data_IF_980741409389
#
_entry.id   IF_980741409389
#
_cell.length_a   1.000
_cell.length_b   1.000
_cell.length_c   1.000
_cell.angle_alpha   90.00
_cell.angle_beta   90.00
_cell.angle_gamma   90.00
#
_symmetry.space_group_name_H-M   'P 1'
#
loop_
_entity.id
_entity.type
_entity.pdbx_description
1 polymer ?
#
# COMPACT_ATOMS: atom_id res chain seq x y z
N UNK A 1 2.02 30.78 10.48
CA UNK A 1 0.89 30.68 11.62
C UNK A 1 0.16 29.28 11.59
N UNK A 2 -0.74 29.58 10.64
CA UNK A 2 -2.01 28.55 10.66
C UNK A 2 -0.93 27.22 9.72
N UNK A 3 -0.28 27.40 9.29
CA UNK A 3 0.64 25.99 8.56
C UNK A 3 1.26 25.02 9.87
N UNK A 4 1.75 25.91 10.85
CA UNK A 4 2.37 25.57 12.16
C UNK A 4 0.99 25.20 12.91
N UNK A 5 0.08 24.98 12.96
CA UNK A 5 -1.33 24.30 13.74
C UNK A 5 -1.50 23.17 12.86
N UNK A 6 -1.30 22.99 11.66
CA UNK A 6 -1.62 21.54 10.99
C UNK A 6 -0.53 20.64 11.80
N UNK A 7 -1.63 19.34 11.98
CA UNK A 7 -1.32 18.19 13.15
C UNK A 7 -1.01 16.97 11.54
N UNK A 8 -0.43 16.10 12.34
CA UNK A 8 -0.45 14.62 11.36
C UNK A 8 0.68 14.99 10.43
N UNK A 9 0.01 14.15 9.17
CA UNK A 9 1.23 13.95 7.92
C UNK A 9 1.13 15.28 7.67
N UNK A 10 0.08 15.96 7.25
CA UNK A 10 0.13 17.62 6.64
C UNK A 10 0.89 18.49 7.46
N UNK A 11 1.25 18.50 8.89
CA UNK A 11 2.43 18.92 9.42
C UNK A 11 3.46 18.87 9.55
N UNK A 12 3.62 17.30 9.41
CA UNK A 12 5.26 16.68 9.06
C UNK A 12 5.65 16.93 7.84
N UNK A 13 4.67 17.31 6.46
CA UNK A 13 5.49 17.62 5.41
C UNK A 13 5.58 19.24 5.13
N UNK A 14 4.66 19.72 5.88
CA UNK A 14 4.95 21.16 5.95
C UNK A 14 5.43 22.47 6.67
N UNK A 15 5.91 21.53 8.10
CA UNK A 15 6.14 22.74 9.48
C UNK A 15 7.70 22.84 8.43
N UNK A 16 8.82 21.76 7.95
CA UNK A 16 10.04 22.47 7.77
C UNK A 16 9.85 23.55 6.43
N UNK A 17 9.44 23.36 5.74
CA UNK A 17 8.83 24.24 4.49
C UNK A 17 8.40 25.56 5.16
N UNK A 18 7.79 25.53 6.08
CA UNK A 18 6.93 26.96 6.90
C UNK A 18 8.38 27.42 7.93
N UNK A 19 8.91 26.41 8.34
CA UNK A 19 10.27 27.25 9.15
C UNK A 19 11.29 27.55 9.04
N UNK A 20 12.10 27.08 7.59
CA UNK A 20 12.47 27.71 6.72
C UNK A 20 12.64 29.17 5.95
N UNK A 21 11.69 29.28 5.69
CA UNK A 21 10.64 30.40 5.42
C UNK A 21 10.77 31.95 6.20
N UNK A 22 10.18 31.24 7.45
CA UNK A 22 10.16 32.06 8.81
C UNK A 22 11.62 32.58 8.93
N UNK A 23 12.66 31.20 9.44
CA UNK A 23 14.14 31.88 9.76
C UNK A 23 14.60 32.68 8.62
N UNK A 24 14.40 32.61 7.21
CA UNK A 24 15.58 32.93 5.84
C UNK A 24 14.57 34.36 6.29
N UNK A 25 13.47 34.77 6.45
CA UNK A 25 12.99 36.00 6.78
C UNK A 25 13.04 36.98 7.62
N UNK A 26 13.17 36.64 9.16
CA UNK A 26 14.11 36.94 10.16
C UNK A 26 15.46 37.13 10.16
N UNK A 27 16.39 36.57 9.26
CA UNK A 27 17.29 36.37 8.67
C UNK A 27 17.94 37.87 7.80
N UNK A 28 16.93 37.42 6.87
CA UNK A 28 16.75 38.69 5.47
C UNK A 28 16.63 39.83 6.30
N UNK A 29 16.04 40.25 7.46
CA UNK A 29 15.23 41.52 8.25
C UNK A 29 16.82 42.02 8.59
N UNK A 30 17.36 40.81 9.75
CA UNK A 30 18.08 41.48 10.80
C UNK A 30 19.52 41.59 9.30
N UNK A 31 19.48 41.45 8.39
CA UNK A 31 20.58 41.49 7.21
C UNK A 31 20.40 42.74 7.33
N UNK A 32 19.13 43.12 6.46
CA UNK A 32 18.51 44.41 5.73
C UNK A 32 18.90 45.62 6.46
N UNK A 33 18.79 45.19 7.93
CA UNK A 33 18.76 46.15 8.87
C UNK A 33 19.95 46.52 9.17
N UNK A 34 20.95 45.38 9.35
CA UNK A 34 22.86 45.78 9.56
C UNK A 34 23.52 45.33 8.85
N UNK A 35 23.96 44.34 7.72
CA UNK A 35 24.79 44.24 6.61
C UNK A 35 24.44 45.29 5.59
N UNK A 36 23.44 45.23 5.31
CA UNK A 36 22.92 46.44 3.92
C UNK A 36 23.29 47.68 4.10
N UNK A 37 22.96 48.33 4.94
CA UNK A 37 23.30 49.63 5.28
C UNK A 37 24.87 49.67 5.57
N UNK A 38 25.79 48.99 5.87
CA UNK A 38 26.83 48.96 6.21
C UNK A 38 27.93 48.87 4.73
N UNK A 39 27.27 47.85 4.08
CA UNK A 39 27.49 47.35 2.86
C UNK A 39 27.31 48.64 1.63
N UNK A 40 26.12 49.29 1.80
CA UNK A 40 25.66 50.47 0.84
C UNK A 40 26.79 51.31 1.50
N UNK A 41 27.09 51.51 2.87
CA UNK A 41 28.22 53.08 2.89
C UNK A 41 29.55 52.84 2.27
N UNK A 42 29.87 51.26 2.69
CA UNK A 42 31.65 50.81 2.39
C UNK A 42 31.61 50.89 0.96
N UNK A 43 30.63 50.52 -0.32
CA UNK A 43 30.49 49.98 -1.56
C UNK A 43 30.74 51.09 -2.37
N UNK A 44 29.44 52.23 -1.79
CA UNK A 44 28.68 53.03 -2.61
C UNK A 44 29.92 54.26 -2.64
N UNK A 45 30.00 54.61 -2.83
CA UNK A 45 31.23 55.90 -3.08
C UNK A 45 30.39 57.42 -3.35
N UNK A 46 31.07 58.49 -2.73
CA UNK A 46 30.63 59.98 -2.11
C UNK A 46 29.81 60.56 -4.11
N UNK A 47 29.79 60.03 -5.02
CA UNK A 47 28.97 60.18 -6.40
C UNK A 47 28.08 59.68 -6.40
N UNK A 48 26.71 59.46 -6.19
CA UNK A 48 25.63 59.31 -6.01
C UNK A 48 24.92 60.20 -6.54
N UNK A 49 24.94 60.15 -8.05
CA UNK A 49 23.60 60.79 -9.21
C UNK A 49 22.67 60.20 -9.00
N UNK A 50 22.16 61.07 -8.87
CA UNK A 50 19.94 60.87 -9.25
C UNK A 50 20.08 60.81 -10.81
N UNK A 51 20.45 59.60 -11.23
CA UNK A 51 19.81 59.92 -12.64
C UNK A 51 18.84 58.53 -12.99
N UNK A 52 17.54 59.25 -13.37
CA UNK A 52 16.68 58.45 -14.24
C UNK A 52 16.84 57.26 -14.84
N UNK A 53 16.87 55.89 -15.15
CA UNK A 53 17.24 55.75 -15.96
C UNK A 53 16.43 55.36 -17.39
N UNK A 54 16.67 55.28 -18.85
CA UNK A 54 15.93 55.20 -19.51
C UNK A 54 14.59 54.33 -19.23
N UNK A 55 14.71 53.05 -18.90
CA UNK A 55 14.00 51.98 -18.37
C UNK A 55 12.71 52.98 -17.40
N UNK A 56 13.13 53.37 -16.62
CA UNK A 56 11.90 54.34 -15.43
C UNK A 56 11.56 55.11 -15.51
N UNK A 57 12.23 56.08 -16.67
CA UNK A 57 11.18 56.77 -17.55
C UNK A 57 10.07 56.29 -18.00
N UNK A 58 10.47 55.19 -19.07
CA UNK A 58 9.40 54.73 -20.00
C UNK A 58 8.63 53.90 -18.97
N UNK A 59 8.47 53.00 -17.66
CA UNK A 59 7.96 52.87 -16.66
C UNK A 59 6.89 53.74 -16.55
N UNK A 60 7.14 54.89 -15.60
CA UNK A 60 6.69 56.17 -15.48
C UNK A 60 5.67 56.77 -16.66
N UNK A 61 6.28 56.68 -17.61
CA UNK A 61 5.57 57.15 -18.80
C UNK A 61 4.31 56.85 -19.02
N UNK A 62 4.31 54.94 -19.14
CA UNK A 62 3.43 54.25 -19.10
C UNK A 62 1.81 54.18 -17.79
N UNK A 63 2.64 54.12 -17.21
CA UNK A 63 1.78 53.91 -15.31
C UNK A 63 1.33 55.26 -15.42
N UNK A 64 1.66 56.46 -15.33
CA UNK A 64 1.32 57.34 -14.77
C UNK A 64 0.30 58.10 -15.96
N UNK A 65 -0.31 57.69 -16.70
CA UNK A 65 -1.27 57.75 -17.40
C UNK A 65 -2.89 56.63 -17.00
N UNK A 66 -2.20 55.48 -17.07
CA UNK A 66 -2.92 54.74 -16.17
C UNK A 66 -3.16 55.00 -15.28
N UNK A 67 -2.63 55.46 -14.36
CA UNK A 67 -2.66 55.57 -12.86
C UNK A 67 -3.85 56.77 -12.84
N UNK A 68 -3.80 57.63 -13.50
CA UNK A 68 -4.56 59.23 -13.92
C UNK A 68 -5.91 58.69 -14.10
N UNK A 69 -5.96 57.72 -15.29
CA UNK A 69 -7.37 56.83 -15.63
C UNK A 69 -7.82 56.53 -14.97
N UNK A 70 -7.47 55.60 -13.91
CA UNK A 70 -8.11 54.49 -12.74
C UNK A 70 -8.29 55.29 -11.57
N UNK A 71 -7.71 56.45 -11.38
CA UNK A 71 -8.10 57.71 -10.00
C UNK A 71 -9.30 58.35 -10.66
N UNK A 72 -9.75 58.94 -11.78
CA UNK A 72 -10.73 59.50 -12.84
C UNK A 72 -11.94 58.81 -12.01
N UNK A 73 -12.00 57.62 -12.55
CA UNK A 73 -13.00 56.60 -13.09
C UNK A 73 -13.27 55.70 -11.91
N UNK A 74 -12.89 55.65 -10.37
CA UNK A 74 -13.03 54.71 -9.06
C UNK A 74 -14.06 54.39 -9.12
N UNK A 75 -15.77 54.88 -9.51
CA UNK A 75 -16.64 53.56 -9.81
C UNK A 75 -16.58 52.64 -10.53
N UNK A 76 -16.10 52.87 -11.78
CA UNK A 76 -15.79 51.82 -12.83
C UNK A 76 -14.82 50.79 -12.34
N UNK A 77 -13.96 50.95 -11.63
CA UNK A 77 -12.37 50.53 -11.02
C UNK A 77 -13.01 49.43 -9.81
N UNK A 78 -13.99 50.09 -9.33
CA UNK A 78 -14.36 49.37 -7.93
C UNK A 78 -15.27 47.90 -8.44
N UNK A 79 -16.22 48.66 -8.93
CA UNK A 79 -17.05 47.22 -10.02
C UNK A 79 -16.44 46.76 -10.92
N UNK A 80 -15.03 46.56 -10.87
CA UNK A 80 -14.29 45.60 -12.51
C UNK A 80 -13.93 44.94 -11.26
N UNK A 81 -13.38 45.62 -9.89
CA UNK A 81 -12.33 44.37 -9.29
C UNK A 81 -13.38 44.27 -8.54
N UNK A 82 -15.05 44.32 -8.01
CA UNK A 82 -15.95 43.47 -7.16
C UNK A 82 -16.30 42.26 -8.14
N UNK A 83 -16.61 42.59 -9.32
CA UNK A 83 -16.32 41.73 -10.48
C UNK A 83 -15.53 40.19 -10.88
N UNK A 84 -14.78 41.22 -10.76
CA UNK A 84 -13.30 39.77 -10.93
C UNK A 84 -13.36 39.18 -9.72
N UNK A 85 -13.23 39.47 -8.46
CA UNK A 85 -13.58 38.83 -7.41
C UNK A 85 -14.78 37.91 -7.36
N UNK A 86 -15.52 38.53 -7.40
CA UNK A 86 -16.92 37.60 -7.93
C UNK A 86 -16.43 36.27 -8.70
N UNK A 87 -16.26 36.93 -9.98
CA UNK A 87 -15.93 35.59 -11.31
C UNK A 87 -14.88 34.80 -10.20
N UNK A 88 -13.47 35.07 -9.89
CA UNK A 88 -12.51 34.43 -9.32
C UNK A 88 -13.19 33.27 -7.92
N UNK A 89 -14.16 33.60 -7.31
CA UNK A 89 -14.76 32.97 -6.36
C UNK A 89 -16.27 32.12 -7.22
N UNK A 90 -16.40 32.15 -8.45
CA UNK A 90 -17.37 31.19 -9.10
C UNK A 90 -16.43 30.53 -9.64
N UNK A 91 -15.20 31.23 -10.23
CA UNK A 91 -14.29 29.58 -10.55
C UNK A 91 -14.07 29.09 -9.39
N UNK A 92 -13.33 29.19 -8.24
CA UNK A 92 -13.13 28.58 -7.55
C UNK A 92 -14.55 27.06 -7.12
N UNK A 93 -15.49 27.40 -7.03
CA UNK A 93 -16.43 26.74 -6.85
C UNK A 93 -16.09 25.27 -7.91
N UNK A 94 -15.68 25.26 -8.98
CA UNK A 94 -15.26 24.44 -10.12
C UNK A 94 -14.44 23.47 -9.99
N UNK A 95 -13.18 24.47 -9.13
CA UNK A 95 -12.08 23.50 -8.49
C UNK A 95 -12.39 22.31 -7.94
N UNK A 96 -12.00 21.65 -8.02
CA UNK A 96 -11.57 20.01 -7.48
C UNK A 96 -10.82 20.21 -5.87
N UNK A 97 -11.16 18.87 -5.36
CA UNK A 97 -10.29 19.23 -3.64
C UNK A 97 -9.70 17.74 -3.97
N UNK A 98 -8.25 18.07 -3.66
CA UNK A 98 -7.24 16.79 -3.05
C UNK A 98 -6.68 16.81 -1.86
N UNK A 99 -6.42 15.72 -1.24
CA UNK A 99 -5.75 15.58 0.24
C UNK A 99 -4.11 16.44 -0.17
N UNK A 100 -3.35 15.74 -0.82
CA UNK A 100 -1.98 15.86 -1.31
C UNK A 100 -1.89 16.00 -2.25
N UNK A 101 -1.21 16.64 -3.31
CA UNK A 101 -0.99 16.12 -4.97
C UNK A 101 -0.44 14.55 -5.24
N UNK A 102 -0.67 13.72 -6.06
CA UNK A 102 0.38 12.82 -6.03
C UNK A 102 1.81 13.49 -6.33
N UNK A 103 2.59 12.48 -5.39
CA UNK A 103 3.74 13.09 -5.54
C UNK A 103 4.85 12.08 -6.68
N UNK A 104 5.20 12.47 -7.55
CA UNK A 104 5.89 11.52 -8.98
C UNK A 104 7.10 10.95 -8.17
N UNK A 105 7.20 9.62 -7.79
CA UNK A 105 8.08 8.57 -7.51
C UNK A 105 9.13 8.62 -8.50
N UNK A 106 8.94 8.69 -9.62
CA UNK A 106 9.12 7.65 -10.83
C UNK A 106 8.87 6.20 -10.95
N UNK A 107 8.71 5.74 -10.12
CA UNK A 107 8.65 4.35 -9.88
C UNK A 107 7.35 3.76 -9.76
N UNK A 108 6.54 2.46 -10.89
CA UNK A 108 5.47 2.21 -9.85
C UNK A 108 5.12 0.75 -8.95
N UNK A 109 4.55 0.92 -8.64
CA UNK A 109 3.92 -0.49 -7.66
C UNK A 109 2.65 -0.94 -7.78
N UNK A 110 2.43 -2.12 -8.02
CA UNK A 110 1.49 -3.48 -8.71
C UNK A 110 1.29 -4.02 -7.56
N UNK A 111 -0.05 -4.10 -7.14
CA UNK A 111 0.08 -4.74 -5.83
C UNK A 111 -1.17 -6.11 -7.26
N UNK A 112 -1.01 -7.59 -6.87
CA UNK A 112 -1.48 -8.51 -7.52
C UNK A 112 -2.02 -9.15 -6.07
N UNK A 113 -3.90 -8.46 -6.06
CA UNK A 113 -4.46 -9.74 -5.23
C UNK A 113 -5.13 -10.88 -5.77
N UNK A 114 -4.57 -12.21 -4.81
CA UNK A 114 -5.67 -13.18 -5.74
C UNK A 114 -6.80 -13.86 -4.83
N UNK A 115 -7.05 -14.79 -5.05
CA UNK A 115 -8.66 -15.68 -4.46
C UNK A 115 -7.88 -16.33 -3.09
N UNK A 116 -8.48 -16.30 -2.07
CA UNK A 116 -7.96 -17.13 -0.76
C UNK A 116 -8.05 -18.42 -1.19
N UNK A 117 -6.93 -18.79 -0.45
CA UNK A 117 -6.45 -20.41 -0.39
C UNK A 117 -5.22 -20.35 -1.55
N UNK A 118 -4.70 -19.55 -2.79
CA UNK A 118 -4.58 -19.57 -3.28
C UNK A 118 -2.94 -19.95 -2.79
N UNK A 119 -2.08 -20.90 -2.89
CA UNK A 119 -1.03 -21.72 -2.77
C UNK A 119 0.07 -20.62 -2.68
N UNK A 120 1.24 -20.60 -1.32
CA UNK A 120 2.46 -19.65 -1.80
C UNK A 120 3.10 -19.86 -3.15
N UNK A 121 2.92 -21.34 -3.70
CA UNK A 121 4.12 -21.56 -4.65
C UNK A 121 3.09 -21.03 -5.74
N UNK A 122 2.02 -21.17 -5.78
CA UNK A 122 0.83 -21.19 -7.23
C UNK A 122 0.99 -19.46 -7.30
N UNK A 123 0.76 -18.85 -6.03
CA UNK A 123 0.74 -17.34 -6.09
C UNK A 123 2.25 -16.93 -6.56
N UNK A 124 3.45 -16.91 -6.33
CA UNK A 124 4.44 -17.25 -6.85
C UNK A 124 5.15 -17.51 -7.99
N UNK A 125 4.51 -18.85 -8.44
CA UNK A 125 4.68 -18.94 -10.25
C UNK A 125 3.58 -17.65 -10.90
N UNK A 126 2.37 -17.28 -10.26
CA UNK A 126 1.49 -16.19 -11.06
C UNK A 126 2.40 -15.14 -11.23
N UNK A 127 3.07 -14.56 -10.35
CA UNK A 127 3.97 -13.33 -10.24
C UNK A 127 4.57 -13.01 -10.98
N UNK A 128 5.68 -14.09 -11.31
CA UNK A 128 6.95 -14.77 -12.11
C UNK A 128 6.63 -14.62 -13.43
N UNK A 129 5.00 -14.81 -13.74
CA UNK A 129 4.48 -14.67 -15.11
C UNK A 129 4.22 -13.16 -15.45
N UNK A 130 3.62 -12.24 -14.02
CA UNK A 130 3.45 -11.16 -14.56
C UNK A 130 4.72 -10.28 -14.64
N UNK A 131 5.51 -10.72 -14.13
CA UNK A 131 7.22 -9.86 -13.79
C UNK A 131 7.84 -10.18 -15.05
N UNK A 132 7.99 -11.54 -15.53
CA UNK A 132 8.38 -11.56 -17.15
C UNK A 132 7.87 -11.04 -18.14
N UNK A 133 6.57 -10.97 -17.81
CA UNK A 133 5.43 -10.56 -19.12
C UNK A 133 5.70 -8.97 -19.54
N UNK A 134 5.50 -8.49 -17.86
CA UNK A 134 5.77 -6.94 -18.01
C UNK A 134 7.32 -5.79 -18.64
N UNK A 135 8.36 -7.08 -17.69
CA UNK A 135 9.63 -6.89 -18.66
C UNK A 135 9.95 -7.24 -20.06
N UNK A 136 9.17 -8.14 -21.02
CA UNK A 136 9.52 -8.30 -22.11
C UNK A 136 8.45 -7.34 -22.68
N UNK A 137 7.62 -6.67 -22.24
CA UNK A 137 6.73 -5.60 -23.16
C UNK A 137 7.24 -4.27 -23.35
N UNK A 138 8.20 -4.07 -22.09
CA UNK A 138 8.08 -2.35 -21.61
C UNK A 138 9.57 -2.06 -21.87
N UNK A 139 9.85 -1.95 -22.53
CA UNK A 139 11.02 -1.43 -22.64
C UNK A 139 11.44 -0.54 -21.55
N UNK A 140 10.92 0.59 -21.25
CA UNK A 140 10.99 1.42 -20.42
C UNK A 140 11.73 0.82 -18.80
N UNK A 141 10.89 -0.16 -18.45
CA UNK A 141 11.29 -1.02 -17.54
C UNK A 141 12.92 -1.64 -17.28
N UNK A 142 13.42 -0.86 -15.91
CA UNK A 142 14.80 -1.36 -16.17
C UNK A 142 14.58 -2.73 -14.71
N UNK A 143 13.59 -3.26 -13.70
CA UNK A 143 13.59 -4.21 -12.52
C UNK A 143 11.89 -4.38 -12.57
N UNK A 144 11.51 -5.57 -12.62
CA UNK A 144 10.58 -6.18 -11.90
C UNK A 144 10.63 -7.08 -10.60
N UNK A 145 10.07 -6.93 -9.63
CA UNK A 145 10.29 -8.02 -8.37
C UNK A 145 8.96 -7.73 -7.60
N UNK A 146 8.81 -9.18 -7.26
CA UNK A 146 7.28 -8.62 -5.73
C UNK A 146 7.91 -9.43 -4.85
N UNK A 147 7.43 -8.92 -3.71
CA UNK A 147 7.38 -9.91 -2.55
C UNK A 147 6.12 -10.62 -2.52
N UNK A 148 5.81 -11.73 -2.43
CA UNK A 148 4.31 -12.75 -2.16
C UNK A 148 4.34 -13.14 -0.83
N UNK A 149 2.82 -12.52 -0.24
CA UNK A 149 3.01 -13.18 1.67
C UNK A 149 3.86 -12.29 2.46
N UNK A 150 4.23 -12.52 3.70
CA UNK A 150 4.91 -12.02 4.53
C UNK A 150 6.36 -12.03 4.52
N UNK A 151 7.18 -11.23 5.08
CA UNK A 151 8.49 -10.96 5.32
C UNK A 151 9.15 -11.79 6.70
N UNK A 152 10.13 -11.87 6.41
CA UNK A 152 10.68 -12.75 7.89
C UNK A 152 11.04 -11.55 9.04
N UNK A 153 10.59 -10.35 8.75
CA UNK A 153 10.02 -9.27 9.57
C UNK A 153 8.89 -8.98 9.57
N UNK A 154 8.95 -8.76 11.07
CA UNK A 154 7.13 -8.23 11.98
C UNK A 154 6.97 -6.83 10.84
N UNK A 155 7.19 -6.26 9.96
CA UNK A 155 7.01 -4.66 9.61
C UNK A 155 5.47 -5.28 8.85
N UNK A 156 5.12 -6.14 7.87
CA UNK A 156 4.28 -6.28 6.77
C UNK A 156 3.52 -7.82 6.87
N UNK A 157 2.17 -7.76 7.47
CA UNK A 157 1.75 -9.31 7.73
C UNK A 157 1.22 -9.49 6.37
N UNK A 158 1.65 -9.39 5.04
CA UNK A 158 0.79 -9.96 4.28
C UNK A 158 0.45 -11.77 3.95
N UNK A 159 -0.61 -11.67 3.37
CA UNK A 159 -1.05 -13.04 3.12
C UNK A 159 -0.58 -13.68 2.36
N UNK A 160 -0.58 -14.76 2.04
CA UNK A 160 0.14 -15.87 0.56
C UNK A 160 -0.62 -15.95 -0.80
N UNK A 161 -1.62 -15.21 -0.63
CA UNK A 161 -2.43 -14.74 -1.97
C UNK A 161 -1.96 -13.54 -2.43
N UNK A 162 -1.49 -12.48 -2.11
CA UNK A 162 -1.14 -11.13 -2.21
C UNK A 162 0.66 -11.08 -2.74
N UNK A 163 0.96 -10.42 -3.50
CA UNK A 163 1.70 -10.17 -4.07
C UNK A 163 1.94 -8.10 -4.27
N UNK A 164 3.42 -7.63 -3.66
CA UNK A 164 3.67 -6.37 -3.55
C UNK A 164 5.06 -6.27 -4.96
N UNK A 165 4.34 -5.80 -6.15
CA UNK A 165 5.36 -5.74 -7.13
C UNK A 165 5.63 -4.50 -7.21
N UNK A 166 7.18 -4.78 -7.64
CA UNK A 166 7.67 -2.92 -7.80
C UNK A 166 8.15 -2.90 -9.55
N UNK A 167 7.88 -2.24 -10.02
CA UNK A 167 8.14 -1.36 -11.05
C UNK A 167 9.22 -0.61 -10.97
N UNK A 168 10.24 -0.74 -11.48
CA UNK A 168 11.30 0.11 -11.42
C UNK A 168 11.55 0.79 -12.84
N UNK A 169 11.46 1.88 -12.71
CA UNK A 169 11.82 2.61 -14.33
C UNK A 169 13.33 2.87 -14.80
N UNK A 170 13.64 2.36 -16.24
CA UNK A 170 14.56 3.18 -16.63
C UNK A 170 14.94 4.85 -16.39
N UNK A 171 16.03 6.02 -16.13
CA UNK A 171 15.99 7.10 -16.57
C UNK A 171 15.22 7.64 -17.99
N UNK A 172 14.09 9.16 -17.76
CA UNK A 172 13.85 9.07 -18.64
C UNK A 172 14.36 8.89 -20.20
N UNK A 173 15.63 9.68 -20.25
CA UNK A 173 16.57 9.63 -20.97
C UNK A 173 16.70 8.35 -21.96
N UNK A 174 16.59 7.31 -21.34
CA UNK A 174 17.10 6.39 -21.50
C UNK A 174 15.38 5.39 -22.58
N UNK A 175 14.43 5.89 -22.57
CA UNK A 175 13.19 5.75 -23.17
C UNK A 175 12.95 5.26 -24.38
N UNK A 176 12.54 4.26 -25.24
CA UNK A 176 12.44 4.43 -26.61
C UNK A 176 11.70 5.45 -27.27
N UNK A 177 10.83 6.06 -26.72
CA UNK A 177 9.31 7.19 -26.89
C UNK A 177 9.96 8.18 -25.84
N UNK A 178 10.62 9.01 -26.03
CA UNK A 178 11.17 10.26 -24.98
C UNK A 178 9.85 10.92 -24.26
N UNK A 179 8.76 10.98 -25.62
CA UNK A 179 7.57 11.81 -25.93
C UNK A 179 6.62 11.39 -24.59
N UNK A 180 6.92 10.06 -24.35
CA UNK A 180 5.53 9.29 -24.04
C UNK A 180 5.88 9.69 -22.59
N UNK A 181 4.36 9.76 -22.04
CA UNK A 181 4.18 10.21 -20.40
C UNK A 181 4.24 9.33 -19.80
N UNK A 182 4.62 9.38 -18.59
CA UNK A 182 4.76 8.05 -17.31
C UNK A 182 2.97 7.56 -17.34
N UNK A 183 1.96 8.88 -17.83
CA UNK A 183 0.83 8.13 -17.34
C UNK A 183 -0.01 7.49 -18.43
N UNK A 184 0.47 7.63 -19.84
CA UNK A 184 0.29 6.92 -20.66
C UNK A 184 1.30 5.25 -20.41
N UNK A 185 2.37 5.08 -19.65
CA UNK A 185 2.81 4.31 -20.04
C UNK A 185 2.44 3.38 -18.45
N UNK A 186 1.65 4.04 -17.85
CA UNK A 186 1.09 3.57 -16.37
C UNK A 186 0.04 2.58 -16.72
N UNK A 187 -1.17 3.21 -17.85
CA UNK A 187 -2.12 2.79 -18.78
C UNK A 187 -1.89 1.96 -19.75
N UNK A 188 -0.85 1.48 -20.38
CA UNK A 188 -0.11 0.83 -20.88
C UNK A 188 0.38 -0.50 -20.47
N UNK A 189 0.47 -0.40 -18.67
CA UNK A 189 0.76 -1.58 -17.90
C UNK A 189 0.15 -2.10 -17.49
N UNK A 190 -1.40 -1.26 -17.43
CA UNK A 190 -2.34 -1.68 -16.33
C UNK A 190 -3.30 -2.80 -17.92
N UNK A 191 -3.04 -1.95 -18.74
CA UNK A 191 -3.73 -2.84 -19.65
C UNK A 191 -3.21 -4.14 -20.40
N UNK A 192 -2.22 -4.16 -19.95
CA UNK A 192 -1.38 -5.20 -20.25
C UNK A 192 -1.32 -6.38 -19.20
N UNK A 193 -1.65 -6.00 -17.70
CA UNK A 193 -1.39 -6.47 -16.72
C UNK A 193 -3.01 -7.28 -16.93
N UNK A 194 -4.10 -6.43 -16.98
CA UNK A 194 -5.29 -6.70 -17.01
C UNK A 194 -5.79 -8.16 -17.91
N UNK A 195 -4.81 -8.03 -19.21
CA UNK A 195 -4.89 -9.55 -20.05
C UNK A 195 -4.82 -10.54 -19.19
N UNK A 196 -3.92 -10.54 -17.91
CA UNK A 196 -3.39 -12.09 -17.26
C UNK A 196 -4.55 -12.45 -16.60
N UNK A 197 -5.54 -13.92 -16.57
CA UNK A 197 -6.07 -14.16 -15.67
C UNK A 197 -5.82 -14.63 -14.56
N UNK A 198 -6.71 -14.24 -13.36
CA UNK A 198 -6.41 -14.85 -12.02
C UNK A 198 -5.73 -13.50 -10.94
N UNK A 199 -5.83 -12.18 -10.93
CA UNK A 199 -5.04 -11.65 -10.35
C UNK A 199 -6.07 -10.30 -10.94
N UNK A 200 -6.21 -9.62 -9.79
CA UNK A 200 -6.62 -8.69 -9.47
C UNK A 200 -5.69 -7.21 -8.76
N UNK A 201 -5.46 -6.45 -9.92
CA UNK A 201 -4.51 -5.33 -9.91
C UNK A 201 -4.96 -3.99 -9.25
N UNK A 202 -4.20 -3.39 -8.22
CA UNK A 202 -3.97 -2.14 -7.95
C UNK A 202 -2.61 -1.34 -8.06
N UNK A 203 -2.62 -0.27 -8.23
CA UNK A 203 -1.85 0.40 -9.05
C UNK A 203 -1.65 1.52 -7.99
N UNK A 204 -0.34 1.97 -7.66
CA UNK A 204 0.30 3.09 -6.92
C UNK A 204 1.60 3.54 -6.86
N UNK A 205 2.54 3.74 -5.82
CA UNK A 205 3.65 3.81 -6.34
C UNK A 205 4.37 4.03 -4.50
N UNK A 206 5.45 3.23 -4.52
CA UNK A 206 5.94 2.89 -3.79
C UNK A 206 6.16 3.41 -2.28
N UNK A 207 6.35 4.36 -2.29
CA UNK A 207 6.48 5.71 -0.66
C UNK A 207 4.60 5.42 -0.57
N UNK A 208 3.88 5.98 -1.47
CA UNK A 208 2.68 6.28 -1.48
C UNK A 208 1.57 4.99 -0.85
N UNK A 209 1.74 3.96 -1.59
CA UNK A 209 1.85 2.07 -1.19
C UNK A 209 1.84 2.17 0.41
N UNK A 210 3.21 2.64 0.86
CA UNK A 210 3.56 2.35 2.47
C UNK A 210 3.12 3.12 3.32
N UNK A 211 2.64 4.78 2.19
CA UNK A 211 1.67 5.47 3.41
C UNK A 211 0.69 5.38 3.90
N UNK A 212 -0.19 4.91 2.80
CA UNK A 212 -1.31 4.28 2.48
C UNK A 212 -1.83 3.55 3.29
N UNK A 213 -1.41 2.12 3.62
CA UNK A 213 -0.76 0.99 4.41
C UNK A 213 -1.04 1.64 5.49
N UNK A 214 0.06 2.30 6.09
CA UNK A 214 0.56 2.54 7.73
C UNK A 214 -0.91 3.91 8.61
N UNK A 215 -1.40 4.11 7.77
CA UNK A 215 -2.36 5.36 8.14
C UNK A 215 -3.64 4.94 8.11
N UNK A 216 -3.66 4.78 7.18
CA UNK A 216 -5.26 3.97 6.88
C UNK A 216 -5.72 2.55 7.15
N UNK A 217 -4.73 1.54 6.80
CA UNK A 217 -4.95 0.34 6.99
C UNK A 217 -5.60 -0.39 5.66
N UNK A 218 -5.88 0.61 4.60
CA UNK A 218 -6.04 0.35 3.24
C UNK A 218 -5.39 0.83 2.22
N UNK A 219 -5.46 0.66 1.48
CA UNK A 219 -4.38 0.37 0.45
C UNK A 219 -5.00 1.57 -1.02
N UNK A 220 -6.04 1.61 -1.23
CA UNK A 220 -6.88 2.21 -1.98
C UNK A 220 -6.97 3.97 -1.75
N UNK A 221 -7.06 4.93 -2.33
CA UNK A 221 -7.68 6.04 -2.00
C UNK A 221 -8.58 6.36 -1.29
N UNK A 222 -9.53 5.72 -1.65
CA UNK A 222 -10.73 5.97 -1.12
C UNK A 222 -11.37 4.48 -0.79
N UNK A 223 -11.74 4.51 0.69
CA UNK A 223 -11.95 3.12 1.51
C UNK A 223 -13.59 3.30 2.14
N UNK A 224 -14.01 2.39 1.77
CA UNK A 224 -15.93 2.09 2.68
C UNK A 224 -15.22 1.29 3.95
N UNK A 225 -15.23 1.38 5.29
CA UNK A 225 -15.11 0.32 6.55
C UNK A 225 -16.81 0.35 7.36
N UNK A 226 -17.22 -1.06 6.69
CA UNK A 226 -17.99 -1.87 7.62
C UNK A 226 -18.24 -2.81 8.38
N UNK A 227 -18.76 -1.91 9.48
CA UNK A 227 -18.33 -2.64 11.03
C UNK A 227 -19.67 -3.43 11.52
N UNK A 228 -19.12 -4.83 12.11
CA UNK A 228 -20.25 -5.54 12.62
C UNK A 228 -19.90 -7.10 13.22
N UNK A 229 -21.06 -7.31 13.93
CA UNK A 229 -20.39 -8.87 14.50
C UNK A 229 -20.85 -10.04 13.35
N UNK A 230 -21.37 -9.64 12.65
CA UNK A 230 -22.61 -11.07 11.38
C UNK A 230 -21.13 -10.79 10.17
N UNK A 231 -20.22 -11.66 9.83
CA UNK A 231 -19.69 -11.96 8.60
C UNK A 231 -20.38 -11.65 7.42
N UNK A 232 -21.40 -12.34 7.42
CA UNK A 232 -22.69 -12.89 6.06
C UNK A 232 -23.34 -11.15 5.84
N UNK A 233 -23.98 -10.57 7.13
CA UNK A 233 -24.45 -9.31 6.64
C UNK A 233 -23.70 -8.41 6.13
N UNK A 234 -22.17 -8.32 6.85
CA UNK A 234 -20.92 -7.78 6.54
C UNK A 234 -20.99 -7.41 5.06
N UNK A 235 -20.92 -9.10 4.42
CA UNK A 235 -20.11 -9.40 2.83
C UNK A 235 -21.43 -8.90 2.20
N UNK A 236 -22.76 -9.28 2.56
CA UNK A 236 -23.60 -8.86 1.50
C UNK A 236 -23.91 -7.16 1.20
N UNK A 237 -23.30 -6.41 2.51
CA UNK A 237 -23.41 -4.83 2.36
C UNK A 237 -22.45 -4.19 1.59
N UNK A 238 -21.57 -4.90 1.31
CA UNK A 238 -20.26 -4.40 1.15
C UNK A 238 -20.58 -4.63 -0.57
N UNK A 239 -20.90 -5.99 -0.44
CA UNK A 239 -21.19 -5.77 -2.23
C UNK A 239 -22.31 -4.91 -2.77
N UNK A 240 -23.26 -5.02 -2.24
CA UNK A 240 -24.52 -3.36 -2.24
C UNK A 240 -23.83 -2.34 -2.35
N UNK A 241 -22.58 -1.79 -1.34
CA UNK A 241 -21.97 -0.78 -1.53
C UNK A 241 -20.68 -0.69 -2.73
N UNK A 242 -20.48 -1.87 -3.56
CA UNK A 242 -19.77 -1.68 -4.87
C UNK A 242 -20.65 -1.52 -6.06
N UNK A 243 -21.81 -2.38 -5.57
CA UNK A 243 -22.64 -1.63 -7.06
C UNK A 243 -23.34 -0.53 -6.70
N UNK A 244 -22.90 -0.10 -5.80
CA UNK A 244 -22.90 1.66 -5.77
C UNK A 244 -22.28 2.55 -6.55
N UNK A 245 -20.77 2.49 -5.51
CA UNK A 245 -19.65 2.63 -6.15
C UNK A 245 -19.58 2.85 -7.49
N UNK A 246 -19.49 1.40 -8.47
CA UNK A 246 -19.06 1.36 -9.54
C UNK A 246 -20.04 2.10 -10.25
N UNK A 247 -20.90 2.42 -10.24
CA UNK A 247 -21.85 3.74 -10.95
C UNK A 247 -21.09 5.14 -10.80
N UNK A 248 -20.32 5.61 -9.57
CA UNK A 248 -19.92 6.87 -9.38
C UNK A 248 -19.28 7.05 -10.57
N UNK A 249 -18.86 8.46 -11.07
CA UNK A 249 -18.14 8.59 -12.03
C UNK A 249 -17.13 9.35 -11.36
N UNK A 250 -15.68 8.76 -12.26
CA UNK A 250 -14.13 8.27 -11.41
C UNK A 250 -14.04 7.33 -10.36
N UNK A 251 -15.03 6.66 -9.95
CA UNK A 251 -14.68 5.16 -9.27
C UNK A 251 -13.94 4.25 -10.73
N UNK A 252 -12.73 4.06 -10.02
CA UNK A 252 -12.14 2.81 -10.96
C UNK A 252 -11.67 1.85 -10.03
N UNK A 253 -11.57 0.85 -10.16
CA UNK A 253 -11.18 -0.60 -9.75
C UNK A 253 -12.03 -0.70 -8.41
N UNK A 254 -12.79 -0.54 -8.25
CA UNK A 254 -13.68 -0.79 -6.73
C UNK A 254 -13.75 -2.20 -6.54
N UNK A 255 -13.44 -2.91 -5.10
CA UNK A 255 -13.24 -4.02 -4.95
C UNK A 255 -13.31 -3.94 -3.32
N UNK A 256 -14.17 -5.28 -3.22
CA UNK A 256 -14.03 -6.11 -1.80
C UNK A 256 -13.33 -7.10 -1.33
N UNK A 257 -13.08 -6.51 -0.32
CA UNK A 257 -11.71 -7.48 0.28
C UNK A 257 -12.67 -8.45 0.85
N UNK A 258 -12.17 -9.97 0.69
CA UNK A 258 -12.64 -11.25 0.55
C UNK A 258 -12.63 -11.61 2.07
N UNK A 259 -13.94 -11.70 2.81
CA UNK A 259 -13.46 -12.08 4.32
C UNK A 259 -14.06 -13.26 4.47
N UNK A 260 -14.21 -14.62 4.01
CA UNK A 260 -14.49 -16.07 3.59
C UNK A 260 -13.63 -16.79 2.77
N UNK A 261 -13.74 -17.77 2.75
CA UNK A 261 -13.30 -18.87 1.37
C UNK A 261 -11.78 -19.21 1.57
N UNK A 262 -11.30 -19.30 2.68
CA UNK A 262 -10.21 -19.65 2.79
C UNK A 262 -10.17 -21.62 2.88
N UNK A 263 -10.11 -21.94 2.27
CA UNK A 263 -10.05 -23.43 2.35
C UNK A 263 -9.88 -24.27 3.45
N UNK A 264 -10.09 -24.34 4.36
CA UNK A 264 -9.77 -25.31 5.47
C UNK A 264 -9.83 -26.61 5.49
N UNK A 265 -8.77 -27.74 5.80
CA UNK A 265 -9.49 -29.01 6.61
C UNK A 265 -9.25 -28.95 8.26
N UNK A 266 -10.50 -29.29 8.36
CA UNK A 266 -11.08 -29.16 9.70
C UNK A 266 -11.06 -30.68 10.71
N UNK A 267 -10.21 -30.71 11.84
CA UNK A 267 -10.30 -32.10 11.93
C UNK A 267 -10.75 -32.20 13.47
N UNK A 268 -12.08 -32.60 12.97
CA UNK A 268 -13.02 -32.54 14.56
C UNK A 268 -12.94 -33.80 14.95
N UNK A 269 -12.24 -33.48 16.69
CA UNK A 269 -11.90 -35.22 17.59
C UNK A 269 -13.42 -35.13 17.89
N UNK A 270 -13.81 -36.36 17.66
CA UNK A 270 -14.57 -37.14 18.87
C UNK A 270 -14.60 -37.69 19.89
N UNK A 271 -15.07 -36.80 21.17
CA UNK A 271 -14.26 -36.27 22.51
C UNK A 271 -15.35 -38.13 22.74
N UNK A 272 -16.45 -38.65 22.47
CA UNK A 272 -16.58 -39.71 22.90
C UNK A 272 -15.63 -41.50 22.63
N UNK A 273 -15.78 -41.08 20.92
CA UNK A 273 -14.92 -42.09 20.76
C UNK A 273 -13.56 -42.14 21.01
N UNK A 274 -12.88 -41.41 21.54
CA UNK A 274 -11.36 -40.63 21.72
C UNK A 274 -11.79 -41.55 23.25
N UNK A 275 -12.32 -41.02 24.09
CA UNK A 275 -12.71 -41.91 25.74
C UNK A 275 -12.33 -43.47 25.72
N UNK A 276 -13.42 -43.63 24.59
CA UNK A 276 -13.06 -45.15 24.84
C UNK A 276 -11.79 -45.70 24.56
N UNK A 277 -11.09 -45.37 24.02
CA UNK A 277 -9.56 -45.77 23.76
C UNK A 277 -8.69 -45.65 24.77
N UNK A 278 -9.64 -44.68 25.75
CA UNK A 278 -8.82 -43.81 26.75
C UNK A 278 -7.43 -43.38 25.99
N UNK A 279 -7.63 -42.36 24.96
CA UNK A 279 -6.77 -41.29 24.23
C UNK A 279 -6.76 -39.63 24.87
N UNK A 280 -5.98 -39.12 25.19
CA UNK A 280 -6.09 -37.79 25.57
C UNK A 280 -6.75 -37.00 23.96
N UNK A 281 -6.97 -35.83 24.31
CA UNK A 281 -7.52 -34.99 22.98
C UNK A 281 -6.04 -34.58 22.35
N UNK A 282 -4.96 -33.97 23.04
CA UNK A 282 -4.16 -33.40 22.81
C UNK A 282 -2.78 -34.70 22.45
N UNK A 283 -3.22 -35.72 22.79
CA UNK A 283 -2.14 -36.83 21.66
C UNK A 283 -2.67 -36.38 20.75
N UNK A 284 -3.82 -36.88 20.65
CA UNK A 284 -4.35 -36.69 18.83
C UNK A 284 -4.07 -35.17 18.22
N UNK A 285 -4.29 -34.76 19.03
CA UNK A 285 -3.55 -32.90 18.20
C UNK A 285 -2.49 -32.94 18.05
N UNK A 286 -1.55 -33.33 19.06
CA UNK A 286 -0.03 -33.62 18.97
C UNK A 286 0.57 -33.89 17.63
N UNK A 287 0.03 -35.23 17.62
CA UNK A 287 -0.27 -36.90 16.46
C UNK A 287 -0.34 -35.84 14.95
N UNK A 288 -1.32 -35.06 14.97
CA UNK A 288 -1.30 -34.51 13.86
C UNK A 288 -0.87 -33.48 13.44
N UNK A 289 -0.38 -32.71 14.58
CA UNK A 289 0.34 -31.52 13.89
C UNK A 289 1.55 -31.78 13.82
N UNK A 290 2.60 -32.95 14.56
CA UNK A 290 3.59 -33.44 14.03
C UNK A 290 3.53 -33.83 12.62
N UNK A 291 2.39 -34.52 11.94
CA UNK A 291 1.88 -35.27 10.94
C UNK A 291 2.42 -34.04 9.60
N UNK A 292 1.48 -33.08 10.16
CA UNK A 292 0.77 -32.30 9.04
C UNK A 292 1.78 -31.19 8.68
N UNK A 293 1.90 -30.08 10.09
CA UNK A 293 2.43 -29.04 10.38
C UNK A 293 4.07 -29.28 10.42
N UNK A 294 4.40 -30.01 11.30
CA UNK A 294 5.72 -30.52 11.62
C UNK A 294 6.33 -30.17 13.03
N UNK A 295 7.16 -30.24 13.73
CA UNK A 295 7.37 -29.93 14.94
C UNK A 295 8.48 -30.40 15.09
N UNK A 296 9.24 -29.06 15.94
CA UNK A 296 10.29 -29.10 16.25
C UNK A 296 11.07 -30.01 16.51
N UNK A 297 11.78 -30.87 16.57
CA UNK A 297 12.28 -31.93 17.43
C UNK A 297 14.02 -31.17 17.89
N UNK A 298 14.48 -30.06 17.77
CA UNK A 298 15.55 -29.58 18.53
C UNK A 298 16.01 -28.75 17.11
N UNK A 299 17.44 -28.18 17.77
CA UNK A 299 18.47 -27.43 16.73
C UNK A 299 19.52 -27.89 16.67
N UNK A 300 19.92 -27.76 15.28
CA UNK A 300 21.27 -28.19 14.80
C UNK A 300 22.36 -26.40 14.77
N UNK A 301 23.28 -26.88 15.82
CA UNK A 301 23.94 -25.34 15.75
C UNK A 301 25.44 -25.68 14.69
N UNK A 302 25.38 -24.25 13.49
CA UNK A 302 26.92 -24.14 12.82
C UNK A 302 27.23 -22.95 13.18
N UNK A 303 28.55 -23.44 14.59
CA UNK A 303 28.97 -21.75 14.66
C UNK A 303 27.97 -20.90 15.29
N UNK A 304 27.62 -20.05 15.09
CA UNK A 304 26.73 -18.76 14.91
C UNK A 304 25.22 -19.19 14.47
N UNK A 305 25.23 -20.22 13.58
CA UNK A 305 24.47 -19.87 12.88
C UNK A 305 23.19 -21.16 13.60
N UNK A 306 21.48 -21.30 13.60
CA UNK A 306 20.96 -21.86 14.07
C UNK A 306 19.60 -22.79 13.20
N UNK A 307 19.47 -24.05 13.08
CA UNK A 307 18.79 -24.67 12.02
C UNK A 307 17.95 -25.58 13.05
N UNK A 308 16.65 -25.04 12.56
CA UNK A 308 15.38 -26.00 13.51
C UNK A 308 15.66 -27.35 12.41
N UNK A 309 15.41 -28.40 13.76
CA UNK A 309 15.17 -29.89 12.95
C UNK A 309 13.98 -30.15 13.38
N UNK A 310 13.29 -30.71 11.99
CA UNK A 310 11.44 -30.77 12.12
C UNK A 310 11.23 -32.10 11.80
N UNK A 311 10.12 -32.83 12.41
CA UNK A 311 10.19 -34.00 12.28
C UNK A 311 8.72 -33.83 11.52
N UNK A 312 7.81 -34.55 10.25
CA UNK A 312 6.66 -34.49 9.86
C UNK A 312 7.22 -35.42 8.50
N UNK A 313 5.47 -35.85 7.99
CA UNK A 313 5.31 -36.99 7.17
C UNK A 313 6.02 -36.08 6.22
N UNK A 314 6.28 -36.95 5.28
CA UNK A 314 6.90 -36.94 3.91
C UNK A 314 5.35 -36.26 2.71
N UNK A 315 5.52 -35.30 2.07
CA UNK A 315 4.48 -34.58 1.21
C UNK A 315 3.68 -35.25 0.51
N UNK A 316 3.39 -36.38 0.13
CA UNK A 316 2.90 -37.77 -0.69
C UNK A 316 1.83 -38.39 0.37
N UNK A 317 1.81 -38.31 1.61
CA UNK A 317 1.45 -38.77 2.58
C UNK A 317 0.19 -37.52 2.91
N UNK A 318 0.47 -36.47 3.25
CA UNK A 318 -0.19 -35.26 3.90
C UNK A 318 -1.10 -34.39 2.72
N UNK A 319 -0.64 -34.39 1.69
CA UNK A 319 -1.64 -34.31 0.36
C UNK A 319 -2.95 -34.91 0.29
N UNK A 320 -2.57 -36.49 0.41
CA UNK A 320 -3.99 -37.45 0.35
C UNK A 320 -4.63 -37.48 1.70
N UNK A 321 -5.60 -37.10 1.44
CA UNK A 321 -6.98 -37.08 2.56
C UNK A 321 -7.25 -38.62 3.69
N UNK A 322 -7.49 -39.12 2.61
CA UNK A 322 -7.20 -40.74 2.74
C UNK A 322 -6.15 -41.65 3.54
N UNK A 323 -4.61 -40.73 3.11
CA UNK A 323 -3.99 -41.38 3.92
C UNK A 323 -3.53 -40.45 5.43
N UNK A 324 -4.29 -39.58 5.15
CA UNK A 324 -4.16 -38.56 6.54
C UNK A 324 -5.26 -38.88 7.74
N UNK A 325 -6.50 -40.13 6.73
CA UNK A 325 -7.66 -40.67 7.94
C UNK A 325 -7.32 -42.13 8.22
N UNK A 326 -5.84 -42.55 7.86
CA UNK A 326 -5.14 -43.80 8.62
C UNK A 326 -4.05 -43.42 8.69
N UNK A 327 -3.80 -42.09 9.45
CA UNK A 327 -2.79 -41.84 9.85
C UNK A 327 -2.63 -42.85 11.65
N UNK A 328 -1.53 -43.67 11.91
CA UNK A 328 -1.46 -44.01 13.47
C UNK A 328 -1.64 -43.24 14.17
N UNK A 329 -2.69 -43.62 15.06
CA UNK A 329 -2.38 -43.03 16.64
C UNK A 329 -2.06 -43.88 17.72
N UNK A 330 -1.10 -43.72 18.21
CA UNK A 330 -0.76 -44.38 19.49
C UNK A 330 -1.29 -44.83 20.75
N UNK A 331 -2.06 -45.45 20.70
CA UNK A 331 -2.91 -46.05 22.30
C UNK A 331 -1.79 -45.82 23.36
N UNK A 332 -2.40 -45.21 24.56
CA UNK A 332 -1.87 -45.49 25.47
C UNK A 332 -1.31 -46.82 26.38
N UNK A 333 -0.36 -47.36 27.06
CA UNK A 333 0.52 -48.10 27.35
C UNK A 333 -0.09 -48.41 28.83
N UNK A 334 -1.06 -49.60 28.68
CA UNK A 334 -1.53 -50.43 29.60
C UNK A 334 -0.37 -51.16 30.13
N UNK A 335 -0.96 -51.41 32.12
CA UNK A 335 0.40 -51.82 32.39
C UNK A 335 0.92 -53.40 31.89
N UNK A 336 1.76 -54.28 31.65
CA UNK A 336 2.03 -55.54 31.46
C UNK A 336 2.00 -55.61 29.71
N UNK A 337 1.81 -54.51 29.18
CA UNK A 337 1.80 -54.73 27.69
C UNK A 337 2.83 -53.96 26.94
N UNK A 338 3.86 -54.65 26.36
CA UNK A 338 4.98 -53.46 26.12
C UNK A 338 4.75 -53.31 24.70
N UNK A 339 3.45 -53.89 24.04
CA UNK A 339 3.21 -53.58 22.12
C UNK A 339 2.34 -52.37 22.17
N UNK A 340 3.10 -51.65 21.46
CA UNK A 340 2.76 -49.73 21.17
C UNK A 340 1.24 -50.55 20.23
N UNK A 341 0.31 -50.25 21.00
CA UNK A 341 -0.95 -50.38 19.66
C UNK A 341 -1.59 -49.34 19.15
N UNK A 342 -1.74 -49.01 17.30
CA UNK A 342 -2.26 -47.97 17.00
C UNK A 342 -3.96 -48.07 16.17
N UNK A 343 -4.56 -46.80 16.54
CA UNK A 343 -5.71 -46.69 15.81
C UNK A 343 -5.56 -45.77 14.03
N UNK A 344 -6.44 -45.70 13.50
CA UNK A 344 -6.41 -44.55 12.34
C UNK A 344 -7.20 -43.28 12.93
N UNK A 345 -6.57 -42.35 12.63
CA UNK A 345 -7.42 -41.47 13.01
C UNK A 345 -8.95 -41.26 12.61
N UNK A 346 -9.15 -41.78 11.61
CA UNK A 346 -10.51 -42.17 11.70
C UNK A 346 -11.69 -42.71 12.11
N UNK A 347 -11.01 -43.08 13.16
CA UNK A 347 -11.64 -43.80 14.26
C UNK A 347 -12.21 -43.29 15.33
N UNK A 348 -11.31 -42.02 15.41
CA UNK A 348 -11.26 -40.94 16.37
C UNK A 348 -11.98 -39.60 15.94
N UNK A 349 -11.59 -39.04 14.90
CA UNK A 349 -11.66 -38.12 14.51
C UNK A 349 -12.70 -37.72 12.84
N UNK A 350 -13.17 -36.60 13.13
CA UNK A 350 -13.84 -36.82 11.07
C UNK A 350 -12.96 -35.21 10.57
N UNK A 351 -13.14 -35.89 9.63
CA UNK A 351 -11.92 -34.40 8.58
C UNK A 351 -13.35 -34.18 7.94
N UNK A 352 -12.49 -32.76 7.32
CA UNK A 352 -14.20 -31.93 6.79
C UNK A 352 -13.47 -30.75 5.89
N UNK A 353 -13.54 -30.45 4.64
CA UNK A 353 -13.28 -29.18 4.10
C UNK A 353 -14.31 -28.68 3.67
N UNK A 354 -13.84 -27.37 4.81
CA UNK A 354 -15.06 -26.00 5.02
C UNK A 354 -14.32 -24.95 4.66
N UNK A 355 -14.97 -23.99 3.73
CA UNK A 355 -14.38 -22.58 3.65
C UNK A 355 -14.48 -21.65 4.98
N UNK A 356 -13.15 -21.50 5.61
CA UNK A 356 -12.64 -20.87 6.88
C UNK A 356 -13.06 -19.36 6.45
N UNK A 357 -12.57 -18.03 7.85
CA UNK A 357 -12.46 -16.89 7.33
C UNK A 357 -11.26 -16.65 7.07
N UNK A 358 -10.97 -15.72 6.08
CA UNK A 358 -9.53 -15.26 5.43
C UNK A 358 -9.42 -13.69 6.02
N UNK A 359 -8.57 -13.52 7.46
CA UNK A 359 -8.17 -12.70 7.70
C UNK A 359 -7.10 -12.26 8.25
#
# INVERSE_FOLDING_TARGET
>A
LPIFALTGVEGKMFHPMAFTVVAALVGAMILSVTFIPAAVALFIGDKVAEKENVLMQTAKRFYAPVLASVMSNKPVVLTFTVVTVILSGLLATRMGSEFVPSLNEGDFAIQALRLPGTSLSQSAAMQQQIEVSLKQQFPEIDRVFARTGTAEIASDPMPPNISDGYIMLKPREQWPEPDKTRDELLSAIQAAANKLPGNIYEFSQPIQLRFNELISGVRSDVAVKVFGDDMKVLNDTATEISAVMEKIAGASEVKVEQTTGLPMLAVNIDRDKTSRYGLNIGDVQDAVATAIGGTEAGKLFEGDRRFDIIVRLPDNLRSDLEAIKRLPISLPRTQGNNRVTYIPLAEVASLELAPGPNQ
#
